data_IF_758031620255
#
_entry.id   IF_758031620255
#
_cell.length_a   1.000
_cell.length_b   1.000
_cell.length_c   1.000
_cell.angle_alpha   90.00
_cell.angle_beta   90.00
_cell.angle_gamma   90.00
#
_symmetry.space_group_name_H-M   'P 1'
#
loop_
_entity.id
_entity.type
_entity.pdbx_description
1 polymer ?
#
# COMPACT_ATOMS: atom_id res chain seq x y z
N UNK A 1 -15.49 17.76 18.24
CA UNK A 1 -15.20 16.36 17.85
C UNK A 1 -14.50 16.20 16.72
N UNK A 2 -13.13 15.56 16.73
CA UNK A 2 -12.86 15.65 15.04
C UNK A 2 -13.19 14.77 14.32
N UNK A 3 -14.39 14.84 13.79
CA UNK A 3 -14.50 13.94 12.61
C UNK A 3 -13.51 13.12 11.89
N UNK A 4 -13.94 11.52 12.35
CA UNK A 4 -12.67 10.60 11.50
C UNK A 4 -12.93 10.28 10.17
N UNK A 5 -13.05 10.85 9.38
CA UNK A 5 -13.63 10.97 7.83
C UNK A 5 -12.74 9.70 7.51
N UNK A 6 -14.14 8.46 7.24
CA UNK A 6 -13.68 7.28 6.45
C UNK A 6 -13.44 7.83 5.33
N UNK A 7 -12.36 8.08 5.03
CA UNK A 7 -11.54 8.00 3.45
C UNK A 7 -12.22 6.80 2.72
N UNK A 8 -13.09 7.98 1.69
CA UNK A 8 -13.77 6.95 0.80
C UNK A 8 -12.29 6.26 0.02
N UNK A 9 -12.18 4.71 -0.13
CA UNK A 9 -11.71 3.82 -1.03
C UNK A 9 -11.75 4.52 -2.36
N UNK A 10 -9.78 5.80 -2.22
CA UNK A 10 -10.62 6.46 -3.55
C UNK A 10 -9.68 7.17 -3.57
N UNK A 11 -10.49 8.54 -2.67
CA UNK A 11 -9.63 9.76 -2.75
C UNK A 11 -7.99 9.94 -2.35
N UNK A 12 -7.35 10.39 -2.79
CA UNK A 12 -5.78 10.54 -2.81
C UNK A 12 -5.10 9.06 -2.89
N UNK A 13 -5.38 8.38 -4.00
CA UNK A 13 -4.79 7.25 -4.19
C UNK A 13 -4.63 7.18 -6.09
N UNK A 14 -4.76 8.58 -6.10
CA UNK A 14 -4.27 8.95 -7.61
C UNK A 14 -2.82 9.50 -7.99
N UNK A 15 -2.01 9.47 -6.96
CA UNK A 15 -1.14 10.17 -7.72
C UNK A 15 0.12 9.21 -6.97
N UNK A 16 0.80 7.86 -7.67
CA UNK A 16 2.22 7.78 -7.36
C UNK A 16 3.31 7.86 -8.72
N UNK A 17 3.54 8.41 -8.69
CA UNK A 17 5.38 8.34 -8.98
C UNK A 17 6.12 6.87 -8.53
N UNK A 18 5.87 5.74 -8.75
CA UNK A 18 6.17 4.72 -8.07
C UNK A 18 8.14 4.33 -7.50
N UNK A 19 8.36 4.68 -7.02
CA UNK A 19 9.77 4.70 -6.25
C UNK A 19 9.10 4.05 -4.89
N UNK A 20 10.02 2.53 -4.66
CA UNK A 20 9.55 2.22 -3.77
C UNK A 20 10.91 1.39 -3.23
N UNK A 21 10.42 1.43 -2.19
CA UNK A 21 12.06 0.54 -1.33
C UNK A 21 11.31 -0.24 0.06
N UNK A 22 11.82 -1.12 0.34
CA UNK A 22 11.22 -2.51 0.78
C UNK A 22 10.58 -1.98 1.97
N UNK A 23 10.79 -0.82 3.27
CA UNK A 23 10.41 -0.78 4.12
C UNK A 23 9.03 0.12 3.90
N UNK A 24 8.92 0.92 2.92
CA UNK A 24 8.06 2.08 1.94
C UNK A 24 6.83 0.88 1.53
N UNK A 25 6.83 0.11 0.50
CA UNK A 25 6.46 -1.23 0.43
C UNK A 25 5.61 -1.64 1.54
N UNK A 26 6.01 -2.38 2.55
CA UNK A 26 5.62 -2.44 4.12
C UNK A 26 5.10 -1.15 4.68
N UNK A 27 4.89 -0.68 4.66
CA UNK A 27 4.45 0.67 5.27
C UNK A 27 2.73 1.13 4.35
N UNK A 28 3.21 0.94 3.02
CA UNK A 28 1.62 1.12 1.96
C UNK A 28 1.10 -0.09 2.51
N UNK A 29 1.25 -1.71 2.52
CA UNK A 29 0.55 -2.69 3.14
C UNK A 29 -0.19 -2.46 4.51
N UNK A 30 0.41 -1.97 5.17
CA UNK A 30 -0.08 -1.42 6.90
C UNK A 30 -1.11 -0.77 6.81
N UNK A 31 -0.60 0.37 6.09
CA UNK A 31 -1.71 1.75 6.03
C UNK A 31 -3.09 1.20 4.80
N UNK A 32 -2.89 0.47 3.69
CA UNK A 32 -3.86 0.12 2.99
C UNK A 32 -4.17 -1.57 3.10
N UNK A 33 -4.33 -2.00 4.73
CA UNK A 33 -4.27 -3.34 5.05
C UNK A 33 -5.91 -3.53 5.09
N UNK A 34 -7.24 -2.18 5.28
CA UNK A 34 -8.24 -2.48 5.22
C UNK A 34 -8.85 -1.84 3.64
N UNK A 35 -8.08 -1.77 2.67
CA UNK A 35 -8.68 -1.38 1.17
C UNK A 35 -8.71 -3.03 0.66
N UNK A 36 -10.33 -2.74 0.22
CA UNK A 36 -11.28 -3.27 -0.45
C UNK A 36 -12.19 -3.16 -1.46
N UNK A 37 -12.22 -3.01 -2.64
CA UNK A 37 -10.85 -4.11 -3.02
C UNK A 37 -9.58 -3.49 -3.15
N UNK A 38 -8.45 -4.08 -3.29
CA UNK A 38 -7.00 -3.48 -2.89
C UNK A 38 -6.97 -2.42 -4.07
N UNK A 39 -6.88 -1.27 -3.28
CA UNK A 39 -6.31 0.01 -4.03
C UNK A 39 -4.90 -0.32 -5.12
N UNK A 40 -4.72 0.45 -5.63
CA UNK A 40 -3.52 0.61 -7.34
C UNK A 40 -1.94 0.42 -5.78
N UNK A 41 -2.00 1.50 -5.07
CA UNK A 41 -1.39 1.67 -3.99
C UNK A 41 -1.01 -0.02 -3.62
N UNK A 42 -1.59 -0.69 -2.70
CA UNK A 42 -1.46 -1.97 -1.98
C UNK A 42 -1.16 -2.98 -3.43
N UNK A 43 -1.71 -2.90 -4.68
CA UNK A 43 -1.05 -3.87 -5.52
C UNK A 43 0.11 -3.45 -5.84
N UNK A 44 0.85 -2.47 -6.14
CA UNK A 44 2.21 -1.75 -6.48
C UNK A 44 3.36 -2.39 -5.34
N UNK A 45 2.75 -2.21 -4.08
CA UNK A 45 3.70 -2.30 -3.00
C UNK A 45 3.84 -3.53 -2.84
N UNK A 46 2.60 -4.64 -3.09
CA UNK A 46 2.87 -6.30 -2.86
C UNK A 46 3.51 -6.52 -4.33
N UNK A 47 3.42 -6.18 -5.31
CA UNK A 47 4.37 -6.72 -6.81
C UNK A 47 5.91 -6.36 -6.44
N UNK A 48 6.01 -4.99 -5.67
CA UNK A 48 7.35 -4.51 -5.59
C UNK A 48 8.00 -5.72 -4.51
N UNK A 49 7.60 -5.97 -3.81
CA UNK A 49 8.27 -6.78 -2.48
C UNK A 49 7.78 -8.13 -3.25
N UNK A 50 6.94 -9.27 -4.01
CA UNK A 50 7.25 -10.04 -4.71
C UNK A 50 8.67 -10.13 -5.61
N UNK A 51 8.71 -8.87 -6.24
CA UNK A 51 9.52 -8.91 -7.22
C UNK A 51 10.64 -8.94 -7.05
N UNK A 52 11.16 -8.00 -5.82
CA UNK A 52 12.26 -7.96 -4.62
C UNK A 52 12.89 -8.99 -4.22
N UNK A 53 12.06 -10.50 -3.66
CA UNK A 53 12.32 -11.48 -3.13
C UNK A 53 12.23 -11.36 -1.45
N UNK A 54 12.37 -9.56 -0.95
CA UNK A 54 12.02 -8.96 0.25
C UNK A 54 10.44 -9.50 0.85
N UNK A 55 10.07 -10.53 0.53
CA UNK A 55 8.46 -11.23 1.20
C UNK A 55 8.90 -11.17 2.69
N UNK A 56 8.60 -10.96 3.48
CA UNK A 56 8.79 -11.41 5.34
C UNK A 56 8.54 -12.55 5.39
N UNK A 57 7.91 -13.43 4.30
CA UNK A 57 7.66 -14.85 4.42
C UNK A 57 8.32 -15.81 3.78
N UNK A 58 9.45 -15.30 3.40
CA UNK A 58 10.28 -16.48 2.41
C UNK A 58 11.46 -15.83 2.79
N UNK A 59 11.74 -16.10 4.18
CA UNK A 59 13.61 -15.78 4.63
C UNK A 59 13.10 -16.73 5.73
#
# INVERSE_FOLDING_TARGET
MKSVRKALVGEGCEDVHDIFHAEQARGILQIHAGCEPPCRRKVAAREFLRWTGTDPDVA
#
